data_IF_289970134920
#
_entry.id   IF_289970134920
#
_cell.length_a   1.000
_cell.length_b   1.000
_cell.length_c   1.000
_cell.angle_alpha   90.00
_cell.angle_beta   90.00
_cell.angle_gamma   90.00
#
_symmetry.space_group_name_H-M   'P 1'
#
loop_
_entity.id
_entity.type
_entity.pdbx_description
1 polymer ?
#
# COMPACT_ATOMS: atom_id res chain seq x y z
N UNK A 1 -10.38 11.41 18.27
CA UNK A 1 -9.30 11.29 17.49
C UNK A 1 -9.81 11.59 15.74
N UNK A 2 -9.74 12.40 15.55
CA UNK A 2 -10.23 12.59 14.45
C UNK A 2 -9.75 11.51 13.08
N UNK A 3 -11.15 10.71 12.52
CA UNK A 3 -10.89 9.56 11.90
C UNK A 3 -9.92 10.00 10.34
N UNK A 4 -8.76 9.56 10.60
CA UNK A 4 -7.79 10.27 9.48
C UNK A 4 -8.67 9.52 7.85
N UNK A 5 -8.92 10.02 7.21
CA UNK A 5 -9.47 9.37 6.20
C UNK A 5 -8.94 8.29 5.70
N UNK A 6 -8.78 7.34 5.69
CA UNK A 6 -7.53 6.12 4.69
C UNK A 6 -7.74 6.44 3.24
N UNK A 7 -7.85 7.61 2.28
CA UNK A 7 -7.53 8.15 1.56
C UNK A 7 -6.67 9.38 1.95
N UNK A 8 -6.21 9.61 3.02
CA UNK A 8 -5.12 10.59 3.17
C UNK A 8 -4.13 9.93 3.42
N UNK A 9 -4.22 9.25 4.51
CA UNK A 9 -3.09 8.11 5.01
C UNK A 9 -2.26 7.36 4.08
N UNK A 10 -2.86 6.92 2.47
CA UNK A 10 -2.39 6.52 1.91
C UNK A 10 -1.59 7.26 0.72
N UNK A 11 -2.31 8.40 0.82
CA UNK A 11 -1.47 9.59 0.07
C UNK A 11 -0.20 10.09 0.27
N UNK A 12 -0.67 10.10 1.80
CA UNK A 12 0.78 10.63 2.28
C UNK A 12 1.80 9.57 2.60
N UNK A 13 1.39 8.44 3.03
CA UNK A 13 2.03 7.00 2.63
C UNK A 13 2.60 6.93 1.19
N UNK A 14 2.24 7.17 0.26
CA UNK A 14 2.83 7.30 -1.42
C UNK A 14 4.29 8.51 -1.21
N UNK A 15 3.46 9.58 -0.84
CA UNK A 15 4.52 10.82 -0.79
C UNK A 15 5.87 10.13 0.24
N UNK A 16 5.63 9.96 1.37
CA UNK A 16 6.87 9.42 1.88
C UNK A 16 7.85 7.93 1.15
N UNK A 17 7.64 7.40 0.04
CA UNK A 17 7.99 6.32 -0.69
C UNK A 17 9.10 7.61 -1.54
N UNK A 18 7.97 8.56 -2.69
CA UNK A 18 8.48 8.99 -3.34
C UNK A 18 9.50 9.45 -2.81
N UNK A 19 9.60 9.84 -1.57
CA UNK A 19 11.09 10.61 -1.27
C UNK A 19 12.26 9.99 -0.87
N UNK A 20 11.20 8.24 -0.43
CA UNK A 20 12.96 7.30 -0.61
C UNK A 20 13.14 6.94 -1.88
N UNK A 21 12.31 6.56 -3.24
CA UNK A 21 12.84 6.45 -3.97
C UNK A 21 13.61 7.39 -4.60
N UNK A 22 13.38 8.78 -4.29
CA UNK A 22 14.25 9.85 -4.21
C UNK A 22 15.78 9.69 -4.04
N UNK A 23 15.82 9.14 -2.90
CA UNK A 23 17.30 9.68 -2.78
C UNK A 23 17.92 7.61 -2.45
N UNK A 24 17.46 7.30 -3.37
CA UNK A 24 18.02 5.90 -3.89
C UNK A 24 19.52 5.52 -4.66
N UNK A 25 20.41 5.01 -4.52
CA UNK A 25 21.29 5.18 -5.28
C UNK A 25 20.88 4.63 -6.56
N UNK A 26 21.98 5.91 -7.26
CA UNK A 26 21.72 5.72 -9.19
C UNK A 26 22.05 4.55 -9.60
N UNK A 27 22.84 2.83 -8.77
CA UNK A 27 22.80 1.87 -9.26
C UNK A 27 21.76 1.01 -10.02
N UNK A 28 22.20 -0.13 -11.03
CA UNK A 28 21.14 -1.02 -11.48
C UNK A 28 20.17 -1.36 -9.88
N UNK A 29 20.18 -1.86 -8.74
CA UNK A 29 19.75 -2.10 -7.99
C UNK A 29 19.22 -1.02 -7.13
N UNK A 30 19.25 0.25 -7.15
CA UNK A 30 18.19 1.23 -6.38
C UNK A 30 17.29 1.52 -7.74
N UNK A 31 17.83 1.67 -8.91
CA UNK A 31 16.72 1.53 -9.82
C UNK A 31 15.69 1.28 -10.11
N UNK A 32 15.98 -0.65 -10.44
CA UNK A 32 14.89 -1.83 -10.44
C UNK A 32 14.14 -1.38 -9.43
N UNK A 33 14.95 -1.60 -8.06
CA UNK A 33 13.92 -2.02 -6.32
C UNK A 33 12.81 -0.43 -6.65
N UNK A 34 14.01 0.79 -7.01
CA UNK A 34 13.01 2.11 -7.08
C UNK A 34 11.82 1.73 -7.47
N UNK A 35 11.80 1.74 -8.82
CA UNK A 35 10.76 1.14 -10.08
C UNK A 35 9.73 0.64 -9.19
N UNK A 36 10.01 -0.73 -8.83
CA UNK A 36 9.10 -1.48 -8.52
C UNK A 36 8.26 -1.00 -7.30
N UNK A 37 9.06 -0.46 -6.28
CA UNK A 37 8.21 0.47 -5.10
C UNK A 37 7.61 1.35 -5.98
N UNK A 38 8.42 2.13 -6.12
CA UNK A 38 7.23 3.36 -6.61
C UNK A 38 6.13 3.17 -7.32
N UNK A 39 6.02 2.09 -7.87
CA UNK A 39 4.82 1.82 -9.31
C UNK A 39 3.81 1.50 -8.19
N UNK A 40 3.90 0.09 -7.13
CA UNK A 40 3.46 -0.58 -6.09
C UNK A 40 2.85 0.57 -5.18
N UNK A 41 3.33 1.05 -4.58
CA UNK A 41 3.19 2.24 -3.32
C UNK A 41 1.99 3.07 -3.80
N UNK A 42 2.30 3.98 -5.21
CA UNK A 42 1.56 4.97 -5.34
C UNK A 42 0.37 4.46 -5.97
N UNK A 43 0.27 3.28 -6.41
CA UNK A 43 -1.15 2.17 -6.82
C UNK A 43 -2.02 1.73 -5.68
N UNK A 44 -1.56 1.65 -4.37
CA UNK A 44 -2.38 1.55 -2.81
C UNK A 44 -3.68 2.35 -3.23
N UNK A 45 -2.57 4.03 -3.18
CA UNK A 45 -3.69 5.27 -3.12
C UNK A 45 -4.20 5.13 -4.32
N UNK A 46 -4.22 4.95 -5.38
CA UNK A 46 -4.73 5.31 -6.24
C UNK A 46 -6.10 4.40 -6.12
N UNK A 47 -5.72 2.89 -6.51
CA UNK A 47 -6.80 1.97 -6.23
C UNK A 47 -7.66 2.14 -5.03
N UNK A 48 -7.18 2.43 -4.05
CA UNK A 48 -8.31 2.95 -3.19
C UNK A 48 -9.21 3.73 -2.81
N UNK A 49 -9.04 4.72 -4.07
CA UNK A 49 -9.52 5.75 -3.79
C UNK A 49 -10.88 5.62 -5.69
N UNK A 50 -10.48 4.78 -5.51
CA UNK A 50 -11.37 3.57 -7.03
C UNK A 50 -11.94 2.76 -6.50
N UNK A 51 -11.89 2.10 -5.45
CA UNK A 51 -13.28 1.09 -4.52
C UNK A 51 -14.06 2.37 -3.60
N UNK A 52 -13.48 3.15 -3.27
CA UNK A 52 -14.59 4.10 -2.65
C UNK A 52 -15.58 4.85 -3.98
N UNK A 53 -15.15 4.44 -4.87
CA UNK A 53 -16.27 5.23 -5.98
C UNK A 53 -16.66 3.75 -6.64
N UNK A 54 -16.80 2.78 -6.34
CA UNK A 54 -17.39 1.26 -6.39
C UNK A 54 -18.91 0.90 -6.68
N UNK A 55 -19.40 0.86 -7.78
CA UNK A 55 -20.58 0.70 -7.80
C UNK A 55 -21.48 -0.42 -7.57
N UNK A 56 -20.93 -1.47 -6.86
CA UNK A 56 -21.42 -2.61 -6.38
C UNK A 56 -20.55 -2.84 -4.70
N UNK A 57 -20.64 -3.98 -4.21
CA UNK A 57 -20.63 -4.47 -3.10
C UNK A 57 -19.07 -5.46 -3.53
N UNK A 58 -19.80 -6.19 -4.66
CA UNK A 58 -18.69 -6.56 -5.67
C UNK A 58 -17.81 -6.53 -6.45
N UNK A 59 -17.91 -4.81 -7.24
CA UNK A 59 -17.22 -4.24 -7.68
C UNK A 59 -15.59 -3.55 -6.05
N UNK A 60 -16.56 -3.03 -5.43
CA UNK A 60 -15.55 -2.43 -4.35
C UNK A 60 -14.71 -3.67 -3.34
N UNK A 61 -15.22 -5.19 -3.05
CA UNK A 61 -14.27 -6.00 -2.64
C UNK A 61 -12.74 -6.19 -3.80
N UNK A 62 -13.35 -6.13 -5.71
CA UNK A 62 -12.43 -6.71 -6.26
C UNK A 62 -11.43 -5.83 -6.49
N UNK A 63 -11.87 -4.27 -6.19
CA UNK A 63 -11.13 -3.55 -6.39
C UNK A 63 -10.13 -3.31 -4.70
N UNK A 64 -10.32 -3.85 -3.89
CA UNK A 64 -9.54 -3.81 -2.32
C UNK A 64 -8.64 -4.71 -3.02
N UNK A 65 -8.80 -5.52 -2.79
CA UNK A 65 -8.29 -7.17 -3.62
C UNK A 65 -7.08 -6.35 -4.61
N UNK A 66 -7.21 -5.50 -5.01
CA UNK A 66 -5.68 -4.72 -5.82
C UNK A 66 -5.42 -4.35 -4.85
N UNK A 67 -6.11 -3.56 -3.98
CA UNK A 67 -5.01 -2.56 -2.95
C UNK A 67 -4.20 -3.57 -1.91
N UNK A 68 -4.82 -4.58 -1.80
CA UNK A 68 -4.68 -5.64 -0.80
C UNK A 68 -3.05 -5.56 -1.69
N UNK A 69 -2.86 -6.51 -2.87
CA UNK A 69 -1.94 -6.69 -3.75
C UNK A 69 -0.74 -6.09 -3.78
N UNK A 70 -1.42 -5.13 -4.16
CA UNK A 70 0.19 -3.55 -4.21
C UNK A 70 0.62 -3.41 -3.07
N UNK A 71 -0.17 -3.43 -1.52
CA UNK A 71 0.02 -3.21 -0.47
C UNK A 71 1.13 -4.34 0.29
N UNK A 72 0.99 -5.61 -0.15
CA UNK A 72 2.30 -6.80 0.00
C UNK A 72 3.23 -7.15 -1.03
N UNK A 73 2.93 -6.12 -2.25
CA UNK A 73 4.29 -5.99 -3.09
C UNK A 73 5.30 -5.20 -2.63
N UNK A 74 4.06 -4.00 -2.45
CA UNK A 74 5.05 -2.55 -1.63
C UNK A 74 5.73 -3.22 -0.64
N UNK A 75 5.43 -3.90 0.66
CA UNK A 75 6.12 -4.69 1.88
C UNK A 75 7.32 -5.56 1.23
N UNK A 76 7.47 -6.32 0.43
CA UNK A 76 8.03 -7.02 -0.10
C UNK A 76 9.42 -6.26 -0.44
N UNK A 77 9.43 -5.39 -1.32
CA UNK A 77 9.83 -3.97 -1.50
C UNK A 77 10.61 -3.25 -0.65
N UNK A 78 10.12 -2.95 0.20
CA UNK A 78 10.57 -2.69 1.34
C UNK A 78 11.47 -3.49 2.46
N UNK A 79 11.31 -4.53 2.88
CA UNK A 79 12.10 -5.61 3.60
C UNK A 79 13.22 -5.31 2.45
N UNK A 80 13.41 -6.17 0.53
CA UNK A 80 14.88 -5.89 0.11
C UNK A 80 15.44 -4.70 0.37
N UNK A 81 14.77 -3.15 0.65
CA UNK A 81 15.76 -2.55 0.81
C UNK A 81 16.01 -2.23 1.88
N UNK A 82 15.71 -3.14 3.19
CA UNK A 82 16.26 -2.98 4.29
C UNK A 82 17.39 -3.97 4.36
N UNK A 83 17.22 -5.61 4.13
CA UNK A 83 17.90 -6.42 4.01
C UNK A 83 19.28 -6.37 3.33
N UNK A 84 19.34 -5.49 2.15
CA UNK A 84 19.88 -5.06 1.23
C UNK A 84 20.97 -3.98 2.07
N UNK A 85 20.50 -3.14 2.80
CA UNK A 85 21.35 -1.93 3.77
C UNK A 85 20.96 -0.99 2.51
N UNK A 86 20.17 -1.46 1.62
CA UNK A 86 20.38 -0.01 0.69
C UNK A 86 19.77 1.28 1.38
N UNK A 87 18.65 1.13 2.09
CA UNK A 87 18.30 2.23 2.61
C UNK A 87 18.33 1.79 4.34
N UNK A 88 18.83 3.23 5.37
CA UNK A 88 19.01 2.89 6.69
C UNK A 88 17.46 2.21 7.49
N UNK A 89 17.63 1.29 8.09
CA UNK A 89 16.62 0.47 8.79
C UNK A 89 15.93 1.62 9.66
N UNK A 90 15.98 2.66 10.33
CA UNK A 90 15.36 3.72 10.81
C UNK A 90 14.71 4.25 10.00
N UNK A 91 14.56 4.46 8.66
CA UNK A 91 13.70 4.87 7.38
C UNK A 91 12.49 4.12 6.92
N UNK A 92 13.30 2.69 7.05
CA UNK A 92 12.45 1.63 6.57
C UNK A 92 11.00 1.22 7.51
N UNK A 93 11.58 1.18 8.54
CA UNK A 93 11.02 0.48 9.78
C UNK A 93 9.53 0.86 10.05
N UNK A 94 9.48 2.14 10.13
CA UNK A 94 7.88 3.49 10.32
C UNK A 94 7.15 3.49 9.00
N UNK A 95 7.86 2.90 7.79
CA UNK A 95 6.72 2.96 6.63
C UNK A 95 6.63 1.68 6.28
N UNK A 96 7.36 0.48 6.55
CA UNK A 96 7.31 -0.71 6.83
C UNK A 96 5.71 -1.00 7.88
N UNK A 97 6.23 -0.45 8.88
CA UNK A 97 4.71 -0.22 9.89
C UNK A 97 3.44 -0.09 9.34
N UNK A 98 3.69 1.07 8.73
CA UNK A 98 2.19 1.89 8.03
C UNK A 98 2.18 0.94 7.03
N UNK A 99 2.89 0.54 5.90
CA UNK A 99 2.42 -0.51 4.89
C UNK A 99 1.46 -1.19 5.67
N UNK A 100 2.14 -2.03 6.66
CA UNK A 100 1.10 -3.54 7.52
C UNK A 100 -0.04 -2.84 7.98
N UNK A 101 0.01 -1.66 8.74
CA UNK A 101 -1.72 -1.22 9.13
C UNK A 101 -2.77 -0.73 7.83
N UNK A 102 -1.63 -0.26 7.08
CA UNK A 102 -2.62 -0.20 5.57
C UNK A 102 -3.27 -1.42 4.80
N UNK A 103 -2.68 -2.66 5.30
CA UNK A 103 -2.73 -3.88 4.85
C UNK A 103 -4.14 -4.65 5.44
N UNK A 104 -3.91 -4.15 6.68
CA UNK A 104 -5.05 -4.81 7.81
C UNK A 104 -5.61 -4.26 7.96
N UNK A 105 -5.79 -3.04 7.15
CA UNK A 105 -7.27 -2.36 7.76
C UNK A 105 -7.87 -2.96 6.18
N UNK A 106 -7.32 -2.46 4.74
CA UNK A 106 -7.66 -3.30 3.67
C UNK A 106 -8.34 -4.53 4.01
N UNK A 107 -7.59 -6.00 4.45
CA UNK A 107 -7.83 -7.14 4.21
C UNK A 107 -9.15 -7.27 5.70
N UNK A 108 -9.47 -6.44 6.64
CA UNK A 108 -10.39 -6.51 7.84
C UNK A 108 -11.60 -5.53 6.79
N UNK A 109 -11.41 -4.98 6.21
CA UNK A 109 -12.66 -4.30 5.11
C UNK A 109 -12.92 -5.19 4.22
N UNK A 110 -11.84 -5.89 3.83
CA UNK A 110 -12.79 -7.32 2.92
C UNK A 110 -13.48 -8.11 3.09
N UNK A 111 -12.99 -8.50 4.32
CA UNK A 111 -13.25 -9.59 5.12
C UNK A 111 -15.19 -9.48 5.74
N UNK A 112 -15.10 -8.15 6.17
CA UNK A 112 -16.39 -7.64 6.76
C UNK A 112 -17.41 -7.54 5.88
N UNK A 113 -16.71 -6.99 4.03
CA UNK A 113 -17.38 -6.76 2.96
C UNK A 113 -18.17 -8.17 2.28
N UNK A 114 -17.43 -9.46 2.21
CA UNK A 114 -17.67 -10.46 2.40
C UNK A 114 -18.94 -11.32 3.00
N UNK A 115 -18.67 -10.95 4.27
CA UNK A 115 -19.58 -11.45 5.33
C UNK A 115 -21.15 -10.64 5.05
N UNK A 116 -21.04 -9.70 4.84
CA UNK A 116 -22.41 -8.66 4.41
C UNK A 116 -22.63 -9.37 3.31
N UNK A 117 -22.34 -9.87 2.19
CA UNK A 117 -22.60 -9.93 0.69
C UNK A 117 -23.35 -11.46 0.46
N UNK A 118 -22.73 -12.52 1.82
CA UNK A 118 -22.99 -13.68 1.76
C UNK A 118 -24.48 -13.61 2.88
N UNK A 119 -25.31 -12.26 3.88
CA UNK A 119 -26.02 -12.37 4.18
C UNK A 119 -27.01 -11.31 3.31
N UNK A 120 -27.27 -11.03 2.17
CA UNK A 120 -27.78 -10.31 1.33
C UNK A 120 -27.67 -11.49 -0.20
N UNK A 121 -27.49 -12.66 -0.02
CA UNK A 121 -28.07 -13.79 -0.79
C UNK A 121 -28.66 -14.62 0.09
#
# INVERSE_FOLDING_TARGET
>A
MREVDLKDRTKDFAKRIIEICRNLPENRDGRLIGNQLFRSSTSIGANYRSACRAKSLADFIAKLSIVEEETDETLYWLELLDELKIVPHKIIKPIHDEANEILAIIVSSIKTSKKRKNKTQ
#
